data_IF_573104638545
#
_entry.id   IF_573104638545
#
_cell.length_a   1.000
_cell.length_b   1.000
_cell.length_c   1.000
_cell.angle_alpha   90.00
_cell.angle_beta   90.00
_cell.angle_gamma   90.00
#
_symmetry.space_group_name_H-M   'P 1'
#
loop_
_entity.id
_entity.type
_entity.pdbx_description
1 polymer ?
#
# COMPACT_ATOMS: atom_id res chain seq x y z
N UNK A 1 -12.00 -37.86 -10.48
CA UNK A 1 -11.50 -36.77 -9.60
C UNK A 1 -10.09 -36.08 -9.19
N UNK A 2 -10.45 -34.80 -9.53
CA UNK A 2 -9.35 -33.87 -9.19
C UNK A 2 -8.51 -33.75 -10.70
N UNK A 3 -8.89 -32.34 -11.35
CA UNK A 3 -8.13 -31.35 -11.78
C UNK A 3 -9.00 -30.30 -12.48
N UNK A 4 -9.55 -29.38 -12.23
CA UNK A 4 -10.34 -28.14 -12.92
C UNK A 4 -9.62 -26.57 -12.09
N UNK A 5 -9.22 -26.39 -11.30
CA UNK A 5 -9.18 -25.32 -10.71
C UNK A 5 -7.19 -24.66 -10.98
N UNK A 6 -6.56 -25.53 -11.27
CA UNK A 6 -4.93 -25.53 -11.98
C UNK A 6 -5.26 -24.82 -13.25
N UNK A 7 -5.76 -25.18 -14.44
CA UNK A 7 -5.94 -25.06 -15.87
C UNK A 7 -6.58 -23.91 -15.17
N UNK A 8 -7.67 -23.51 -15.03
CA UNK A 8 -8.23 -21.77 -14.95
C UNK A 8 -7.35 -20.67 -14.32
N UNK A 9 -6.37 -20.93 -13.53
CA UNK A 9 -5.58 -20.20 -12.84
C UNK A 9 -4.43 -20.11 -13.94
N UNK A 10 -3.73 -20.85 -14.27
CA UNK A 10 -2.62 -20.51 -15.53
C UNK A 10 -3.04 -20.02 -16.64
N UNK A 11 -4.56 -20.32 -17.53
CA UNK A 11 -4.97 -19.56 -18.49
C UNK A 11 -5.34 -17.90 -18.15
N UNK A 12 -6.09 -17.78 -16.99
CA UNK A 12 -5.87 -16.40 -16.43
C UNK A 12 -4.63 -15.27 -16.42
N UNK A 13 -3.69 -16.72 -15.76
CA UNK A 13 -2.36 -15.43 -15.79
C UNK A 13 -2.12 -15.26 -17.27
N UNK A 14 -1.73 -16.44 -18.33
CA UNK A 14 -1.35 -15.56 -19.38
C UNK A 14 -1.84 -14.78 -20.27
N UNK A 15 -3.23 -14.86 -20.43
CA UNK A 15 -4.50 -13.68 -20.54
C UNK A 15 -4.11 -12.21 -20.04
N UNK A 16 -3.82 -12.33 -18.43
CA UNK A 16 -2.95 -10.89 -17.78
C UNK A 16 -1.62 -10.58 -18.59
N UNK A 17 -0.92 -11.27 -18.95
CA UNK A 17 0.67 -10.96 -19.09
C UNK A 17 0.56 -10.60 -20.62
N UNK A 18 -0.36 -11.67 -21.81
CA UNK A 18 -0.77 -10.56 -22.69
C UNK A 18 -1.21 -9.23 -22.46
N UNK A 19 -1.93 -8.90 -21.98
CA UNK A 19 -2.57 -7.28 -21.99
C UNK A 19 -1.59 -6.47 -21.99
N UNK A 20 -0.73 -6.89 -20.33
CA UNK A 20 0.60 -6.28 -19.53
C UNK A 20 1.13 -5.98 -21.09
N UNK A 21 1.62 -6.96 -21.80
CA UNK A 21 2.85 -6.68 -22.57
C UNK A 21 2.21 -5.68 -23.99
N UNK A 22 0.87 -5.73 -24.70
CA UNK A 22 0.60 -5.30 -25.28
C UNK A 22 -0.24 -3.84 -24.83
N UNK A 23 -0.59 -3.04 -23.32
CA UNK A 23 -0.30 -2.38 -22.93
C UNK A 23 0.87 -0.97 -22.97
N UNK A 24 2.02 -1.92 -22.45
CA UNK A 24 3.38 -1.48 -22.28
C UNK A 24 3.63 -1.08 -23.62
N UNK A 25 3.40 -2.25 -24.59
CA UNK A 25 3.64 -1.65 -26.17
C UNK A 25 3.17 -0.27 -26.91
N UNK A 26 1.78 -0.20 -26.64
CA UNK A 26 0.89 0.69 -27.14
C UNK A 26 1.11 2.12 -26.31
N UNK A 27 1.71 1.73 -25.43
CA UNK A 27 1.97 3.43 -24.62
C UNK A 27 3.52 3.75 -25.33
N UNK A 28 4.38 2.77 -25.74
CA UNK A 28 5.79 3.34 -26.46
C UNK A 28 5.59 3.82 -28.05
N UNK A 29 4.51 2.93 -28.54
CA UNK A 29 4.76 3.05 -29.48
C UNK A 29 3.61 4.73 -30.56
N UNK A 30 2.56 4.99 -29.18
CA UNK A 30 1.98 6.20 -29.98
C UNK A 30 1.67 7.64 -28.38
N UNK A 31 2.33 6.88 -27.08
CA UNK A 31 2.21 7.90 -25.84
C UNK A 31 2.91 9.23 -25.98
N UNK A 32 3.85 8.70 -26.75
CA UNK A 32 5.26 10.53 -26.68
C UNK A 32 5.12 11.42 -28.17
N UNK A 33 3.59 10.97 -28.99
CA UNK A 33 3.44 11.67 -29.69
C UNK A 33 1.93 12.77 -29.70
N UNK A 34 1.53 12.35 -28.14
CA UNK A 34 0.71 13.30 -28.13
C UNK A 34 0.93 14.82 -27.69
N UNK A 35 0.98 15.85 -28.19
CA UNK A 35 1.64 17.27 -28.07
C UNK A 35 0.47 17.72 -27.35
N UNK A 36 0.75 17.55 -26.12
CA UNK A 36 0.23 18.47 -24.67
C UNK A 36 0.57 19.97 -24.43
N UNK A 37 1.02 20.52 -25.20
CA UNK A 37 1.70 21.90 -25.11
C UNK A 37 0.65 23.09 -24.99
N UNK A 38 -0.59 22.95 -24.62
CA UNK A 38 -1.33 23.94 -24.81
C UNK A 38 -2.50 23.94 -23.77
N UNK A 39 -3.03 22.77 -23.09
CA UNK A 39 -4.40 22.63 -21.73
C UNK A 39 -3.60 23.79 -20.70
N UNK A 40 -4.25 25.10 -20.76
CA UNK A 40 -4.17 26.09 -19.99
C UNK A 40 -5.51 25.41 -19.71
N UNK A 41 -6.07 25.26 -18.80
CA UNK A 41 -6.81 24.93 -17.89
C UNK A 41 -7.30 26.56 -16.81
N UNK A 42 -8.02 26.91 -17.09
CA UNK A 42 -8.63 28.03 -16.69
C UNK A 42 -8.99 27.96 -14.67
N UNK A 43 -8.77 28.38 -14.41
CA UNK A 43 -8.54 28.69 -12.36
C UNK A 43 -10.06 28.61 -11.99
N UNK A 44 -10.59 27.31 -11.33
CA UNK A 44 -11.48 27.77 -10.82
C UNK A 44 -11.61 28.53 -9.89
N UNK A 45 -12.86 29.16 -9.95
CA UNK A 45 -13.06 30.19 -8.85
C UNK A 45 -13.85 29.93 -7.79
N UNK A 46 -13.12 29.25 -6.94
CA UNK A 46 -13.55 28.63 -5.36
C UNK A 46 -12.73 29.38 -4.14
N UNK A 47 -13.67 29.55 -3.22
CA UNK A 47 -13.46 30.63 -1.81
C UNK A 47 -11.75 30.03 -1.65
N UNK A 48 -11.62 31.14 -0.88
CA UNK A 48 -10.06 31.08 -0.98
C UNK A 48 -10.30 30.76 0.83
N UNK A 49 -9.54 29.48 1.18
CA UNK A 49 -9.79 29.27 2.79
C UNK A 49 -9.48 27.87 3.26
N UNK A 50 -9.87 27.23 2.22
CA UNK A 50 -9.64 25.81 2.73
C UNK A 50 -9.43 25.06 1.60
N UNK A 51 -7.77 24.54 1.69
CA UNK A 51 -7.85 23.45 0.53
C UNK A 51 -8.60 22.26 1.94
N UNK A 52 -9.21 21.44 0.76
CA UNK A 52 -9.74 19.95 0.82
C UNK A 52 -8.53 18.95 1.86
N UNK A 53 -8.96 18.85 3.10
CA UNK A 53 -8.02 18.35 3.67
C UNK A 53 -7.51 17.05 2.83
N UNK A 54 -6.44 16.64 2.45
CA UNK A 54 -5.78 15.45 1.57
C UNK A 54 -6.21 14.16 2.44
N UNK A 55 -7.23 13.41 1.86
CA UNK A 55 -7.38 12.29 2.47
C UNK A 55 -6.24 11.42 2.60
N UNK A 56 -5.32 11.16 1.68
CA UNK A 56 -4.35 11.01 1.57
C UNK A 56 -3.17 11.35 2.95
N UNK A 57 -3.29 12.24 3.75
CA UNK A 57 -2.49 12.83 4.72
C UNK A 57 -1.73 11.18 5.15
N UNK A 58 -0.23 11.79 5.15
CA UNK A 58 0.68 10.17 6.12
C UNK A 58 0.43 10.97 7.70
N UNK A 59 0.38 10.71 8.48
CA UNK A 59 1.59 10.95 9.43
C UNK A 59 2.97 11.19 10.15
N UNK A 60 3.23 12.28 10.80
CA UNK A 60 4.31 12.55 10.53
C UNK A 60 4.96 11.23 11.26
N UNK A 61 5.40 10.26 10.92
CA UNK A 61 5.74 9.47 12.03
C UNK A 61 7.35 9.56 12.51
N UNK A 62 7.91 10.83 12.08
CA UNK A 62 9.46 10.63 12.70
C UNK A 62 10.58 10.46 11.49
N UNK A 63 11.76 10.03 12.43
CA UNK A 63 12.88 9.74 11.40
C UNK A 63 13.45 10.30 10.05
N UNK A 64 14.35 10.31 9.09
CA UNK A 64 15.35 10.40 7.91
C UNK A 64 14.37 10.48 7.01
N UNK A 65 13.16 11.27 6.66
CA UNK A 65 12.16 11.33 5.27
C UNK A 65 13.05 11.04 3.99
N UNK A 66 12.40 9.80 3.30
CA UNK A 66 13.04 9.85 2.22
C UNK A 66 11.75 10.23 1.16
N UNK A 67 12.26 10.88 0.10
CA UNK A 67 11.69 11.91 -0.51
C UNK A 67 11.07 10.64 -1.64
N UNK A 68 9.70 10.70 -1.59
CA UNK A 68 8.63 9.84 -2.58
C UNK A 68 7.44 10.64 -2.95
N UNK A 69 7.38 11.67 -3.08
CA UNK A 69 6.32 12.34 -3.68
C UNK A 69 6.13 12.65 -4.96
N UNK A 70 6.97 11.63 -5.83
CA UNK A 70 6.89 11.39 -7.23
C UNK A 70 6.11 10.36 -7.36
N UNK A 71 5.82 9.51 -5.99
CA UNK A 71 5.11 7.86 -5.87
C UNK A 71 3.94 8.45 -5.87
N UNK A 72 3.03 8.57 -6.87
CA UNK A 72 1.69 8.58 -6.51
C UNK A 72 0.37 7.81 -7.47
N UNK A 73 0.94 6.82 -8.08
CA UNK A 73 0.45 5.57 -8.37
C UNK A 73 0.96 4.12 -7.91
N UNK A 74 0.46 3.11 -8.24
CA UNK A 74 0.11 2.24 -7.57
C UNK A 74 1.56 1.18 -8.65
N UNK A 75 1.91 1.71 -9.99
CA UNK A 75 2.74 1.71 -10.89
C UNK A 75 4.07 1.81 -10.62
N UNK A 76 3.95 3.13 -10.03
CA UNK A 76 4.93 3.54 -9.39
C UNK A 76 5.95 3.31 -7.97
N UNK A 77 4.80 2.77 -7.46
CA UNK A 77 5.13 1.86 -6.02
C UNK A 77 5.43 0.53 -6.53
N UNK A 78 5.27 -0.22 -7.67
CA UNK A 78 5.52 -1.93 -8.38
C UNK A 78 6.73 -1.43 -8.46
N UNK A 79 7.49 0.16 -9.25
CA UNK A 79 9.02 0.33 -9.55
C UNK A 79 9.91 -0.02 -8.27
N UNK A 80 9.54 0.37 -6.59
CA UNK A 80 10.07 0.50 -6.07
C UNK A 80 10.61 -1.01 -4.92
N UNK A 81 10.02 -1.81 -5.61
CA UNK A 81 10.20 -3.00 -4.74
C UNK A 81 9.98 -3.02 -3.03
N UNK A 82 8.95 -2.49 -2.83
CA UNK A 82 8.03 -2.20 -1.16
C UNK A 82 7.17 -2.73 -1.09
N UNK A 83 6.60 -3.55 -1.91
CA UNK A 83 5.49 -4.44 -1.94
C UNK A 83 6.17 -5.80 -2.67
N UNK A 84 4.97 -6.77 -1.92
CA UNK A 84 5.33 -8.31 -2.60
C UNK A 84 4.44 -8.11 -4.20
N UNK A 85 4.54 -9.26 -4.68
CA UNK A 85 3.93 -9.44 -5.82
C UNK A 85 2.58 -9.90 -5.66
N UNK A 86 1.92 -10.19 -4.96
CA UNK A 86 0.80 -10.80 -4.18
C UNK A 86 -0.04 -9.71 -3.80
N UNK A 87 0.60 -8.88 -3.03
CA UNK A 87 0.11 -7.65 -2.40
C UNK A 87 -0.36 -6.75 -3.50
N UNK A 88 0.88 -6.37 -4.16
CA UNK A 88 0.64 -5.57 -5.28
C UNK A 88 -0.50 -5.81 -5.96
N UNK A 89 -0.81 -7.17 -6.67
CA UNK A 89 -2.14 -8.13 -7.16
C UNK A 89 -3.01 -7.42 -6.38
N UNK A 90 -3.36 -7.83 -5.07
CA UNK A 90 -4.39 -7.37 -4.46
C UNK A 90 -4.98 -6.01 -4.75
N UNK A 91 -3.99 -5.18 -4.22
CA UNK A 91 -4.21 -4.06 -4.62
C UNK A 91 -4.88 -3.81 -6.16
N UNK A 92 -4.11 -3.70 -6.92
CA UNK A 92 -4.66 -3.58 -8.85
C UNK A 92 -5.98 -4.31 -9.01
N UNK A 93 -6.51 -5.79 -8.35
CA UNK A 93 -7.31 -6.12 -8.58
C UNK A 93 -8.64 -6.05 -8.60
N UNK A 94 -8.44 -5.03 -7.07
CA UNK A 94 -9.39 -4.05 -6.47
C UNK A 94 -9.45 -3.09 -6.93
N UNK A 95 -8.90 -2.66 -7.84
CA UNK A 95 -8.66 -1.22 -8.45
C UNK A 95 -8.14 -0.51 -7.70
N UNK A 96 -7.43 -0.14 -6.86
CA UNK A 96 -6.39 0.61 -6.30
C UNK A 96 -5.65 1.75 -7.37
N UNK A 97 -6.05 3.20 -7.23
CA UNK A 97 -5.64 4.22 -8.32
C UNK A 97 -4.30 4.86 -7.08
N UNK A 98 -4.60 5.57 -6.95
CA UNK A 98 -3.93 6.88 -6.26
C UNK A 98 -3.41 6.68 -5.29
N UNK A 99 -1.81 6.78 -4.85
CA UNK A 99 -1.46 6.00 -4.08
C UNK A 99 -0.59 7.26 -3.07
N UNK A 100 -0.52 7.08 -2.12
CA UNK A 100 0.76 7.91 -1.23
C UNK A 100 2.01 6.99 -0.93
N UNK A 101 2.94 7.25 -1.04
CA UNK A 101 3.80 6.51 -0.09
C UNK A 101 5.09 7.38 0.59
N UNK A 102 5.07 6.78 2.08
CA UNK A 102 6.11 7.83 3.20
C UNK A 102 7.19 6.87 3.28
N UNK A 103 8.27 7.01 3.19
CA UNK A 103 9.06 6.01 4.01
C UNK A 103 10.03 6.98 5.05
N UNK A 104 10.47 6.77 5.84
CA UNK A 104 11.62 6.98 7.28
C UNK A 104 12.28 6.00 7.32
N UNK A 105 13.82 6.36 7.48
CA UNK A 105 14.90 5.86 8.34
C UNK A 105 15.10 5.73 9.76
N UNK A 106 15.59 5.20 10.37
CA UNK A 106 16.37 5.23 11.35
C UNK A 106 17.15 4.03 11.98
N UNK A 107 17.92 4.50 13.01
CA UNK A 107 18.70 3.95 13.48
C UNK A 107 18.92 2.11 13.56
N UNK A 108 17.21 1.93 13.85
CA UNK A 108 16.68 0.97 14.13
C UNK A 108 16.09 0.48 13.06
N UNK A 109 15.93 0.83 11.82
CA UNK A 109 15.49 -0.05 10.57
C UNK A 109 14.76 1.31 9.98
N UNK A 110 13.38 0.72 8.99
CA UNK A 110 12.98 1.33 8.36
C UNK A 110 11.60 1.32 8.26
N UNK A 111 10.94 2.62 7.82
CA UNK A 111 8.88 2.67 8.66
C UNK A 111 8.65 2.98 6.80
N UNK A 112 7.76 2.25 6.44
CA UNK A 112 6.86 2.36 5.23
C UNK A 112 5.63 2.68 5.27
N UNK A 113 5.28 3.66 4.88
CA UNK A 113 3.56 4.17 5.00
C UNK A 113 3.11 4.06 3.52
N UNK A 114 2.25 3.64 3.16
CA UNK A 114 1.38 3.62 1.95
C UNK A 114 0.04 3.19 1.84
N UNK A 115 -0.85 4.63 1.62
CA UNK A 115 -2.06 4.86 1.61
C UNK A 115 -2.35 4.61 0.16
N UNK A 116 -3.51 3.90 -0.28
CA UNK A 116 -4.08 3.55 -1.35
C UNK A 116 -5.55 3.81 -1.64
N UNK A 117 -5.49 4.75 -2.49
CA UNK A 117 -7.23 5.04 -2.59
C UNK A 117 -7.87 4.64 -3.61
N UNK A 118 -8.87 3.48 -3.06
CA UNK A 118 -9.51 2.51 -3.82
C UNK A 118 -10.84 3.31 -4.27
N UNK A 119 -11.36 2.42 -5.21
CA UNK A 119 -13.04 2.80 -6.03
C UNK A 119 -13.93 2.78 -4.59
N UNK A 120 -14.09 2.53 -3.98
CA UNK A 120 -14.54 2.07 -2.49
C UNK A 120 -14.49 2.02 -1.36
N UNK A 121 -15.63 2.33 -0.69
CA UNK A 121 -15.21 1.36 0.63
C UNK A 121 -15.22 0.23 1.10
N UNK A 122 -16.33 -0.37 0.06
CA UNK A 122 -16.17 -2.46 -0.14
C UNK A 122 -14.92 -2.47 -0.82
N UNK A 123 -14.36 -1.55 -1.76
CA UNK A 123 -12.85 -2.24 -2.84
C UNK A 123 -12.09 -2.24 -1.64
N UNK A 124 -11.82 -1.62 -0.57
CA UNK A 124 -10.52 -1.24 0.19
C UNK A 124 -11.17 -2.01 1.37
N UNK A 125 -11.78 -2.68 1.95
CA UNK A 125 -12.30 -3.54 2.81
C UNK A 125 -12.13 -4.92 2.28
N UNK A 126 -12.34 -5.52 0.70
CA UNK A 126 -11.94 -6.96 -0.01
C UNK A 126 -10.46 -6.48 -0.07
N UNK A 127 -9.88 -5.45 -0.52
CA UNK A 127 -8.07 -5.34 -0.46
C UNK A 127 -7.65 -5.57 1.27
N UNK A 128 -8.21 -4.94 1.66
CA UNK A 128 -7.86 -5.25 3.27
C UNK A 128 -7.79 -6.74 3.92
N UNK A 129 -8.90 -7.48 3.37
CA UNK A 129 -9.32 -8.63 3.98
C UNK A 129 -7.81 -9.80 2.59
N UNK A 130 -7.61 -9.27 1.92
CA UNK A 130 -6.41 -9.82 1.17
C UNK A 130 -5.14 -9.93 1.75
N UNK A 131 -5.13 -8.26 1.93
CA UNK A 131 -3.63 -8.03 2.68
C UNK A 131 -3.24 -8.29 3.61
N UNK A 132 -4.61 -8.84 4.62
CA UNK A 132 -4.46 -9.63 5.99
C UNK A 132 -3.96 -10.94 5.72
N UNK A 133 -5.01 -12.00 4.38
CA UNK A 133 -4.51 -12.98 4.29
C UNK A 133 -3.07 -13.49 4.15
N UNK A 134 -2.91 -12.29 3.21
CA UNK A 134 -1.38 -12.44 2.65
C UNK A 134 -0.67 -12.61 3.82
N UNK A 135 -0.38 -11.60 4.32
CA UNK A 135 0.26 -11.32 5.47
C UNK A 135 0.64 -12.76 6.68
N UNK A 136 -0.68 -13.26 7.03
CA UNK A 136 -0.74 -14.48 7.69
C UNK A 136 -0.20 -15.22 6.92
N UNK A 137 -0.39 -15.67 5.59
CA UNK A 137 0.00 -16.45 4.95
C UNK A 137 1.72 -16.84 5.21
N UNK A 138 1.91 -15.46 5.32
CA UNK A 138 3.91 -14.98 5.44
C UNK A 138 3.98 -15.16 6.94
N UNK A 139 3.09 -15.81 7.50
CA UNK A 139 3.74 -16.49 8.84
C UNK A 139 3.97 -14.70 9.65
N UNK A 140 2.99 -14.31 10.02
CA UNK A 140 2.99 -13.12 10.75
C UNK A 140 2.57 -13.79 12.41
N UNK A 141 3.04 -13.14 13.26
CA UNK A 141 2.14 -13.41 14.15
C UNK A 141 1.15 -12.30 14.50
N UNK A 142 -0.31 -12.81 14.51
CA UNK A 142 -1.34 -11.93 14.99
C UNK A 142 -1.40 -10.82 15.87
N UNK A 143 -1.47 -10.07 16.15
CA UNK A 143 -1.23 -8.66 17.06
C UNK A 143 -2.86 -8.55 17.27
N UNK A 144 -3.24 -8.56 18.67
CA UNK A 144 -4.87 -8.10 18.55
C UNK A 144 -5.15 -7.35 20.28
N UNK A 145 -3.89 -7.46 21.03
CA UNK A 145 -3.65 -6.09 22.40
C UNK A 145 -3.05 -4.97 21.62
N UNK A 146 -3.29 -3.84 21.86
CA UNK A 146 -2.44 -2.92 21.94
C UNK A 146 -2.89 -2.44 20.40
N UNK A 147 -3.67 -2.81 19.50
CA UNK A 147 -4.14 -1.93 18.18
C UNK A 147 -5.87 -2.10 17.97
N UNK A 148 -6.17 -1.11 17.47
CA UNK A 148 -7.72 -1.03 17.18
C UNK A 148 -8.14 -2.39 16.74
N UNK A 149 -9.37 -2.75 16.78
CA UNK A 149 -10.13 -3.91 16.76
C UNK A 149 -10.17 -4.15 14.71
N UNK A 150 -10.44 -2.78 14.33
CA UNK A 150 -10.27 -2.80 12.81
C UNK A 150 -8.91 -2.70 12.23
N UNK A 151 -8.08 -2.74 13.04
CA UNK A 151 -6.34 -2.95 12.68
C UNK A 151 -5.67 -4.52 12.48
N UNK A 152 -5.30 -4.54 10.98
CA UNK A 152 -4.84 -6.15 11.56
C UNK A 152 -3.30 -5.71 11.62
N UNK A 153 -3.04 -6.03 12.73
CA UNK A 153 -1.70 -5.81 12.77
C UNK A 153 -0.95 -7.43 12.82
N UNK A 154 0.17 -7.70 12.90
CA UNK A 154 1.19 -8.55 13.06
C UNK A 154 2.24 -8.59 13.12
N UNK A 155 3.57 -9.19 13.80
CA UNK A 155 5.03 -9.20 13.89
C UNK A 155 5.47 -10.25 13.16
N UNK A 156 6.39 -9.98 12.36
CA UNK A 156 7.06 -11.53 12.48
C UNK A 156 7.85 -12.15 13.24
N UNK A 157 7.29 -13.21 13.80
CA UNK A 157 7.79 -14.58 14.52
C UNK A 157 9.07 -15.03 14.84
N UNK A 158 9.72 -15.64 16.05
CA UNK A 158 10.68 -15.45 16.37
C UNK A 158 11.51 -16.27 15.30
N UNK A 159 10.86 -17.41 14.89
CA UNK A 159 11.21 -18.89 13.68
C UNK A 159 11.12 -18.07 12.18
N UNK A 160 10.48 -17.05 11.83
CA UNK A 160 10.67 -16.55 10.68
C UNK A 160 11.89 -16.23 10.18
N UNK A 161 12.72 -16.50 8.87
CA UNK A 161 13.74 -15.89 8.36
C UNK A 161 13.83 -14.73 7.99
N UNK A 162 12.83 -13.86 7.76
CA UNK A 162 12.72 -12.71 7.36
C UNK A 162 13.34 -11.45 8.48
N UNK A 163 13.56 -10.26 7.86
CA UNK A 163 14.24 -9.16 8.90
C UNK A 163 12.79 -9.04 9.82
N UNK A 164 13.11 -8.66 11.05
CA UNK A 164 12.26 -8.54 11.68
C UNK A 164 11.66 -7.01 12.37
N UNK A 165 10.21 -7.44 12.70
CA UNK A 165 9.69 -5.67 12.42
C UNK A 165 8.07 -6.51 12.31
N UNK A 166 7.09 -5.94 11.83
CA UNK A 166 5.78 -6.05 11.76
C UNK A 166 5.03 -4.73 10.50
N UNK A 167 3.95 -5.38 9.91
CA UNK A 167 3.04 -5.23 9.15
C UNK A 167 1.54 -5.11 9.68
N UNK A 168 0.91 -3.87 9.53
CA UNK A 168 -0.46 -3.67 9.60
C UNK A 168 -0.76 -3.12 8.54
N UNK A 169 -2.59 -3.41 8.36
CA UNK A 169 -3.24 -2.95 7.51
C UNK A 169 -4.86 -2.63 8.13
N UNK A 170 -5.22 -1.58 7.93
CA UNK A 170 -6.35 -1.29 7.86
C UNK A 170 -7.43 -0.20 6.35
N UNK A 171 -8.43 0.61 7.16
CA UNK A 171 -9.25 0.96 6.36
C UNK A 171 -9.67 2.46 6.96
N UNK A 172 -9.65 3.44 6.04
CA UNK A 172 -10.56 4.55 6.41
C UNK A 172 -11.12 5.45 5.29
N UNK A 173 -12.76 5.07 5.10
CA UNK A 173 -13.25 5.81 4.22
C UNK A 173 -12.73 4.55 3.17
N UNK A 174 -12.77 4.82 1.90
CA UNK A 174 -12.16 4.20 0.60
C UNK A 174 -10.65 4.05 0.54
N UNK A 175 -10.38 4.73 1.57
CA UNK A 175 -8.19 4.63 1.83
C UNK A 175 -7.77 2.79 2.46
N UNK A 176 -6.84 2.70 1.47
CA UNK A 176 -6.49 1.61 2.22
C UNK A 176 -4.84 1.56 2.83
N UNK A 177 -4.75 1.37 4.49
CA UNK A 177 -3.57 2.32 4.70
C UNK A 177 -2.88 0.76 4.94
N UNK A 178 -1.65 0.62 4.58
CA UNK A 178 -0.57 -0.10 5.38
C UNK A 178 0.88 0.46 5.70
N UNK A 179 0.62 -0.32 7.03
CA UNK A 179 2.03 0.33 8.18
C UNK A 179 2.77 -0.56 8.26
N UNK A 180 4.33 -0.57 7.83
CA UNK A 180 4.92 -1.50 7.73
C UNK A 180 6.47 -0.67 8.42
N UNK A 181 7.40 -1.84 9.28
CA UNK A 181 8.10 -1.29 10.03
C UNK A 181 9.61 -2.76 9.83
N UNK A 182 10.70 -2.36 9.40
CA UNK A 182 11.65 -3.41 9.35
C UNK A 182 13.06 -3.10 9.83
N UNK A 183 13.78 -4.18 10.66
CA UNK A 183 15.10 -3.62 11.07
C UNK A 183 16.00 -4.93 11.81
N UNK A 184 16.99 -5.05 12.07
CA UNK A 184 17.94 -5.97 12.25
C UNK A 184 17.78 -6.45 13.66
N UNK A 185 17.41 -5.62 14.94
CA UNK A 185 17.23 -6.14 15.58
C UNK A 185 15.26 -6.26 16.27
N UNK A 186 14.87 -7.54 16.82
CA UNK A 186 13.42 -7.55 16.89
C UNK A 186 13.27 -6.72 18.01
N UNK A 187 13.04 -6.36 19.40
CA UNK A 187 12.62 -5.78 20.25
C UNK A 187 12.61 -4.51 20.05
N UNK A 188 13.95 -4.03 18.95
CA UNK A 188 13.49 -2.76 18.42
C UNK A 188 12.54 -1.96 17.77
N UNK A 189 12.62 -3.00 16.73
CA UNK A 189 11.52 -3.31 15.16
C UNK A 189 10.30 -3.27 15.83
N UNK A 190 10.46 -4.16 16.26
CA UNK A 190 8.89 -4.56 16.88
C UNK A 190 8.41 -2.72 18.25
N UNK A 191 9.11 -2.55 19.13
CA UNK A 191 8.90 -1.53 19.37
C UNK A 191 8.43 -0.18 18.84
N UNK A 192 9.54 -0.52 17.46
CA UNK A 192 9.32 0.86 16.57
C UNK A 192 8.13 0.87 15.44
N UNK A 193 7.86 -0.03 15.54
CA UNK A 193 6.94 -0.83 14.83
C UNK A 193 5.18 -0.10 15.33
N UNK A 194 4.95 -0.53 16.68
CA UNK A 194 3.64 0.46 16.97
C UNK A 194 3.64 1.63 17.67
N UNK A 195 5.08 2.48 17.49
CA UNK A 195 5.02 3.29 17.57
C UNK A 195 4.71 4.47 16.35
N UNK A 196 4.95 4.27 15.13
CA UNK A 196 4.90 4.17 14.26
C UNK A 196 3.36 3.88 13.70
N UNK A 197 2.69 3.04 14.14
CA UNK A 197 1.62 2.35 13.94
C UNK A 197 0.31 3.35 14.61
N UNK A 198 0.73 3.94 15.92
CA UNK A 198 -0.13 4.09 16.76
C UNK A 198 -0.20 6.23 15.99
N UNK A 199 1.10 6.43 15.85
CA UNK A 199 1.33 8.12 14.87
C UNK A 199 0.21 7.65 13.65
N UNK A 200 1.06 6.78 12.82
CA UNK A 200 -0.31 6.89 11.66
C UNK A 200 -1.79 6.80 12.05
N UNK A 201 -2.42 5.67 12.69
CA UNK A 201 -3.79 5.32 13.59
C UNK A 201 -4.09 6.58 13.69
N UNK A 202 -3.80 7.85 14.68
CA UNK A 202 -3.66 8.73 15.02
C UNK A 202 -4.04 10.24 14.06
N UNK A 203 -3.02 9.96 12.89
CA UNK A 203 -3.22 10.99 12.03
C UNK A 203 -5.03 10.60 10.84
N UNK A 204 -4.91 8.96 10.52
CA UNK A 204 -5.70 8.68 9.88
C UNK A 204 -6.27 7.67 10.16
N UNK A 205 -7.64 7.64 11.06
CA UNK A 205 -8.08 6.59 12.41
C UNK A 205 -8.92 5.66 11.47
N UNK A 206 -8.82 4.25 11.92
CA UNK A 206 -9.48 3.82 11.04
C UNK A 206 -10.51 3.56 11.08
N UNK A 207 -11.62 2.89 10.44
CA UNK A 207 -12.64 2.45 10.06
C UNK A 207 -13.44 1.42 11.62
N UNK A 208 -14.64 1.78 11.65
CA UNK A 208 -15.04 0.75 13.16
C UNK A 208 -15.36 -0.59 12.35
#
# INVERSE_FOLDING_TARGET
MRSTNAGRIVTTVVAAVAIIALGVCGWIAWGQYVPLKHARGTPPIGESGRSPVDPLAVAEIGGAKENYAQVDSLAAVAGQRMLTRDELLALYTNGGGRVRLAVSRYDVGKAIVLLVQMPSRQDARTALNELAKLQDDYGFERVTRRVPKSVHAGVIGGKNPAEPGGRAHYQHDDILVRVEFRGPRRASAEAKFFQVLEAQVRAVEPDD
#
